data_IF_273096436310
#
_entry.id   IF_273096436310
#
_cell.length_a   1.000
_cell.length_b   1.000
_cell.length_c   1.000
_cell.angle_alpha   90.00
_cell.angle_beta   90.00
_cell.angle_gamma   90.00
#
_symmetry.space_group_name_H-M   'P 1'
#
loop_
_entity.id
_entity.type
_entity.pdbx_description
1 polymer ?
#
# COMPACT_ATOMS: atom_id res chain seq x y z
N UNK A 1 7.77 29.57 5.49
CA UNK A 1 7.57 29.21 4.25
C UNK A 1 8.04 28.57 3.77
N UNK A 2 9.50 28.27 3.37
CA UNK A 2 9.94 27.12 2.57
C UNK A 2 9.84 25.78 2.94
N UNK A 3 10.00 25.48 4.37
CA UNK A 3 9.73 23.96 5.17
C UNK A 3 8.36 23.29 4.21
N UNK A 4 7.17 24.44 4.43
CA UNK A 4 6.01 23.46 4.34
C UNK A 4 5.99 23.44 2.56
N UNK A 5 6.46 24.39 1.82
CA UNK A 5 6.67 24.24 0.31
C UNK A 5 7.48 22.72 -0.20
N UNK A 6 8.54 22.39 0.56
CA UNK A 6 9.21 21.31 -0.13
C UNK A 6 8.49 20.21 0.69
N UNK A 7 8.10 20.05 2.00
CA UNK A 7 7.27 19.16 2.37
C UNK A 7 5.83 18.26 1.67
N UNK A 8 5.10 19.91 1.36
CA UNK A 8 4.37 19.33 0.19
C UNK A 8 4.51 18.78 -1.08
N UNK A 9 6.11 19.59 -1.93
CA UNK A 9 6.19 19.04 -2.73
C UNK A 9 6.40 17.88 -2.69
N UNK A 10 7.10 17.07 -1.43
CA UNK A 10 7.77 15.62 -1.55
C UNK A 10 6.63 15.01 -1.38
N UNK A 11 5.27 15.55 -0.48
CA UNK A 11 4.38 14.78 -0.40
C UNK A 11 3.62 14.58 -1.41
N UNK A 12 3.78 15.71 -2.43
CA UNK A 12 3.02 15.30 -3.86
C UNK A 12 3.46 13.99 -4.77
N UNK A 13 5.18 14.24 -4.64
CA UNK A 13 6.03 13.39 -5.64
C UNK A 13 6.02 12.11 -4.96
N UNK A 14 5.85 11.28 -3.71
CA UNK A 14 5.16 10.14 -3.30
C UNK A 14 4.27 9.71 -3.53
N UNK A 15 3.01 10.86 -3.26
CA UNK A 15 1.61 10.18 -3.62
C UNK A 15 1.38 10.27 -5.46
N UNK A 16 2.02 10.25 -6.20
CA UNK A 16 2.20 10.40 -8.10
C UNK A 16 2.83 8.81 -8.04
N UNK A 17 3.95 8.90 -7.35
CA UNK A 17 4.96 7.80 -7.47
C UNK A 17 4.01 6.31 -7.11
N UNK A 18 3.54 6.35 -6.02
CA UNK A 18 2.81 5.43 -5.19
C UNK A 18 1.37 4.83 -6.48
N UNK A 19 0.91 5.98 -6.89
CA UNK A 19 -0.40 5.95 -8.12
C UNK A 19 0.40 5.05 -9.57
N UNK A 20 1.81 5.39 -9.64
CA UNK A 20 2.13 5.10 -11.04
C UNK A 20 2.56 3.41 -10.25
N UNK A 21 3.16 3.00 -9.33
CA UNK A 21 2.89 1.57 -8.77
C UNK A 21 1.80 0.74 -8.86
N UNK A 22 0.92 1.25 -8.23
CA UNK A 22 -0.40 0.35 -8.28
C UNK A 22 -1.11 0.57 -9.71
N UNK A 23 -0.97 1.43 -10.47
CA UNK A 23 -1.09 1.59 -12.14
C UNK A 23 -0.21 0.60 -12.82
N UNK A 24 1.02 0.28 -12.85
CA UNK A 24 2.07 -0.80 -12.94
C UNK A 24 1.24 -1.85 -12.71
N UNK A 25 0.83 -2.21 -11.44
CA UNK A 25 0.48 -3.20 -11.36
C UNK A 25 -0.65 -3.99 -12.08
N UNK A 26 -1.63 -3.08 -11.93
CA UNK A 26 -3.43 -3.15 -12.53
C UNK A 26 -2.84 -3.52 -13.98
N UNK A 27 -2.07 -2.39 -14.94
CA UNK A 27 -2.46 -1.67 -16.37
C UNK A 27 -1.18 -2.15 -17.40
N UNK A 28 -0.29 -2.18 -16.72
CA UNK A 28 1.47 -2.54 -17.26
C UNK A 28 1.62 -0.99 -17.50
N UNK A 29 3.01 -1.34 -18.40
CA UNK A 29 3.65 0.02 -18.63
C UNK A 29 2.64 1.07 -19.53
N UNK A 30 2.23 0.69 -20.07
CA UNK A 30 1.26 1.39 -21.13
C UNK A 30 0.50 2.51 -19.91
N UNK A 31 0.27 2.43 -19.33
CA UNK A 31 -1.01 3.47 -18.45
C UNK A 31 0.29 4.36 -18.09
N UNK A 32 1.22 4.21 -17.41
CA UNK A 32 2.30 5.06 -16.66
C UNK A 32 2.06 7.05 -17.15
N UNK A 33 2.34 7.07 -18.47
CA UNK A 33 2.01 8.23 -19.21
C UNK A 33 0.79 9.26 -18.77
N UNK A 34 -0.30 8.45 -19.53
CA UNK A 34 -1.98 9.50 -18.95
C UNK A 34 -1.69 9.21 -17.54
N UNK A 35 -1.18 8.57 -16.29
CA UNK A 35 -1.45 8.74 -14.97
C UNK A 35 -0.90 9.99 -14.57
N UNK A 36 0.77 10.46 -14.99
CA UNK A 36 1.30 11.44 -14.65
C UNK A 36 0.46 12.65 -15.33
N UNK A 37 0.20 12.59 -16.50
CA UNK A 37 -0.62 13.28 -17.08
C UNK A 37 -2.24 14.20 -15.84
N UNK A 38 -2.36 13.48 -15.78
CA UNK A 38 -3.70 13.16 -14.61
C UNK A 38 -3.62 14.00 -13.69
N UNK A 39 -2.33 13.78 -13.35
CA UNK A 39 -1.30 13.98 -11.89
C UNK A 39 -1.33 15.61 -11.82
N UNK A 40 -0.82 16.23 -12.72
CA UNK A 40 -0.43 17.44 -13.40
C UNK A 40 -1.95 18.40 -13.41
N UNK A 41 -2.82 17.81 -13.85
CA UNK A 41 -4.18 18.21 -14.07
C UNK A 41 -4.88 18.43 -13.20
N UNK A 42 -4.57 17.63 -11.69
CA UNK A 42 -5.34 17.67 -10.92
C UNK A 42 -5.06 18.27 -9.75
N UNK A 43 -3.22 18.48 -10.01
CA UNK A 43 -2.43 20.26 -9.36
C UNK A 43 -3.24 21.31 -9.51
N UNK A 44 -2.96 21.51 -10.90
CA UNK A 44 -3.53 22.91 -11.16
C UNK A 44 -5.14 22.69 -10.89
N UNK A 45 -5.84 21.93 -10.98
CA UNK A 45 -7.38 22.01 -10.32
C UNK A 45 -7.17 22.60 -9.02
N UNK A 46 -6.86 21.97 -8.48
CA UNK A 46 -6.21 22.04 -6.82
C UNK A 46 -5.60 23.01 -6.42
N UNK A 47 -5.32 23.91 -7.22
CA UNK A 47 -4.56 25.07 -7.13
C UNK A 47 -5.63 26.24 -7.15
N UNK A 48 -6.66 26.09 -8.04
CA UNK A 48 -7.80 27.01 -8.48
C UNK A 48 -9.05 26.74 -7.79
N UNK A 49 -9.16 25.97 -6.83
CA UNK A 49 -10.09 26.13 -5.62
C UNK A 49 -10.62 25.02 -5.92
N UNK A 50 -11.08 24.24 -6.53
CA UNK A 50 -11.93 22.84 -5.88
C UNK A 50 -11.59 22.10 -4.42
N UNK A 51 -10.75 22.19 -3.70
CA UNK A 51 -9.73 21.41 -2.78
C UNK A 51 -11.20 20.88 -2.25
N UNK A 52 -12.44 21.39 -1.53
CA UNK A 52 -13.35 20.57 -0.89
C UNK A 52 -13.87 19.72 -1.19
N UNK A 53 -14.07 19.57 -2.92
CA UNK A 53 -14.57 18.37 -3.58
C UNK A 53 -13.50 17.44 -4.08
N UNK A 54 -12.55 17.71 -3.76
CA UNK A 54 -11.04 16.84 -4.32
C UNK A 54 -10.40 16.44 -2.36
N UNK A 55 -10.79 16.91 -1.87
CA UNK A 55 -10.87 16.26 -0.59
C UNK A 55 -11.77 14.95 0.16
N UNK A 56 -12.89 15.91 -0.56
CA UNK A 56 -14.13 14.15 -0.22
C UNK A 56 -13.63 13.16 -1.30
N UNK A 57 -13.55 13.36 -2.02
CA UNK A 57 -13.40 12.39 -2.85
C UNK A 57 -12.03 11.53 -2.54
N UNK A 58 -11.14 12.09 -1.88
CA UNK A 58 -9.94 11.45 -2.14
C UNK A 58 -10.34 10.53 -0.88
N UNK A 59 -11.04 11.28 0.20
CA UNK A 59 -11.44 10.83 1.63
C UNK A 59 -12.37 9.53 1.57
N UNK A 60 -13.00 9.52 0.12
CA UNK A 60 -13.98 8.25 0.26
C UNK A 60 -13.03 7.02 -0.80
N UNK A 61 -12.41 7.33 -1.68
CA UNK A 61 -11.68 6.61 -1.98
C UNK A 61 -10.58 5.85 -1.08
N UNK A 62 -9.78 7.09 -0.16
CA UNK A 62 -9.35 6.24 0.83
C UNK A 62 -9.84 5.14 1.80
N UNK A 63 -11.39 5.50 2.22
CA UNK A 63 -12.12 4.89 2.99
C UNK A 63 -12.21 3.64 2.58
N UNK A 64 -12.72 3.63 1.24
CA UNK A 64 -13.25 2.54 0.58
C UNK A 64 -11.71 1.39 0.42
N UNK A 65 -10.62 2.02 0.22
CA UNK A 65 -9.47 0.86 0.42
C UNK A 65 -9.00 0.77 1.61
N UNK A 66 -9.27 1.24 2.53
CA UNK A 66 -8.96 1.16 4.35
C UNK A 66 -10.19 0.03 4.38
N UNK A 67 -11.41 0.15 4.16
CA UNK A 67 -12.71 -1.12 4.32
C UNK A 67 -11.97 -2.67 3.26
N UNK A 68 -11.57 -1.95 2.46
CA UNK A 68 -11.21 -3.16 1.44
C UNK A 68 -9.98 -4.11 2.63
N UNK A 69 -8.79 -3.27 2.88
CA UNK A 69 -7.52 -3.51 4.03
C UNK A 69 -7.71 -3.94 4.92
N UNK A 70 -9.34 -3.53 5.71
CA UNK A 70 -9.60 -4.66 7.01
C UNK A 70 -9.94 -5.48 6.90
N UNK A 71 -11.08 -5.83 5.80
CA UNK A 71 -11.55 -7.43 5.02
C UNK A 71 -10.38 -8.67 4.82
N UNK A 72 -9.33 -7.64 4.12
CA UNK A 72 -8.14 -8.58 3.93
C UNK A 72 -7.41 -9.24 5.57
N UNK A 73 -7.12 -8.14 6.24
CA UNK A 73 -6.41 -8.39 7.69
C UNK A 73 -7.15 -9.34 8.55
N UNK A 74 -8.82 -9.13 8.19
CA UNK A 74 -9.62 -10.16 8.98
C UNK A 74 -9.39 -11.27 8.35
N UNK A 75 -9.58 -11.68 7.23
CA UNK A 75 -9.51 -12.56 7.14
C UNK A 75 -8.27 -13.55 7.16
N UNK A 76 -6.83 -12.94 7.11
CA UNK A 76 -5.80 -12.99 7.12
C UNK A 76 -5.12 -13.39 8.57
N UNK A 77 -6.28 -12.71 9.94
CA UNK A 77 -6.10 -12.48 10.99
C UNK A 77 -4.90 -13.75 11.43
N UNK A 78 -5.47 -15.04 10.78
CA UNK A 78 -4.84 -16.75 11.53
C UNK A 78 -3.30 -16.84 11.09
N UNK A 79 -2.91 -16.14 9.53
CA UNK A 79 -1.34 -16.24 9.22
C UNK A 79 -0.89 -15.08 9.40
N UNK A 80 -1.28 -13.79 10.38
CA UNK A 80 -0.89 -12.84 10.80
C UNK A 80 0.16 -13.36 12.19
N UNK A 81 -1.17 -13.70 13.27
CA UNK A 81 -0.84 -14.21 14.47
C UNK A 81 0.12 -15.37 14.14
N UNK A 82 0.05 -16.65 13.01
CA UNK A 82 1.20 -17.08 13.42
C UNK A 82 2.50 -16.80 13.08
N UNK A 83 2.48 -15.64 11.89
CA UNK A 83 3.74 -15.09 12.00
C UNK A 83 4.30 -14.07 13.28
N UNK A 84 3.12 -13.54 13.60
CA UNK A 84 4.06 -12.54 14.93
C UNK A 84 4.45 -13.70 16.41
N UNK A 85 3.87 -15.02 16.07
CA UNK A 85 4.64 -15.59 16.98
C UNK A 85 5.89 -16.51 16.60
N UNK A 86 6.40 -16.42 15.60
CA UNK A 86 7.11 -16.98 14.85
C UNK A 86 8.48 -15.74 15.09
N UNK A 87 8.11 -14.21 14.73
CA UNK A 87 8.58 -13.16 14.83
C UNK A 87 9.37 -13.03 16.37
N UNK A 88 8.31 -13.34 17.42
CA UNK A 88 8.70 -13.09 18.87
C UNK A 88 9.38 -14.15 19.55
N UNK A 89 9.11 -15.90 19.09
CA UNK A 89 9.97 -16.77 18.97
C UNK A 89 11.60 -16.45 18.64
N UNK A 90 11.69 -15.69 17.41
CA UNK A 90 12.84 -15.11 17.21
C UNK A 90 13.70 -14.02 18.00
N UNK A 91 12.68 -13.22 18.03
CA UNK A 91 13.27 -12.22 19.04
C UNK A 91 13.47 -12.41 20.67
N UNK A 92 13.21 -13.25 21.12
CA UNK A 92 13.25 -13.99 22.19
C UNK A 92 14.49 -14.95 22.27
N UNK A 93 14.93 -15.62 21.33
CA UNK A 93 16.30 -16.11 20.63
C UNK A 93 17.27 -15.74 20.38
N UNK A 94 17.38 -14.62 20.20
CA UNK A 94 18.43 -13.34 19.62
C UNK A 94 18.99 -14.00 18.06
N UNK A 95 17.92 -14.53 17.42
CA UNK A 95 18.22 -15.01 15.90
C UNK A 95 17.50 -13.81 15.34
N UNK A 96 18.44 -12.82 14.72
CA UNK A 96 18.04 -11.51 14.03
C UNK A 96 18.05 -11.76 12.12
N UNK A 97 17.79 -12.92 11.57
CA UNK A 97 18.13 -13.48 10.30
C UNK A 97 16.24 -13.83 9.93
N UNK A 98 16.27 -13.03 8.78
CA UNK A 98 15.02 -12.89 8.38
C UNK A 98 14.32 -14.23 8.18
N UNK A 99 12.72 -14.53 8.79
CA UNK A 99 11.94 -15.73 8.12
C UNK A 99 12.39 -16.56 6.63
N UNK A 100 13.53 -17.34 6.85
CA UNK A 100 14.30 -17.67 5.03
C UNK A 100 12.78 -18.60 4.60
N UNK A 101 13.30 -18.75 3.33
CA UNK A 101 11.52 -19.41 2.47
C UNK A 101 11.32 -20.77 3.16
N UNK A 102 12.10 -20.80 3.56
CA UNK A 102 12.05 -22.55 4.20
C UNK A 102 11.68 -22.44 5.50
N UNK A 103 11.97 -21.18 6.33
CA UNK A 103 10.90 -21.42 7.69
C UNK A 103 9.28 -20.54 7.50
N UNK A 104 9.20 -20.16 6.22
CA UNK A 104 7.85 -19.98 5.91
C UNK A 104 7.09 -20.55 5.51
N UNK A 105 7.93 -21.94 4.68
CA UNK A 105 7.72 -22.63 4.39
C UNK A 105 6.60 -24.07 4.98
N UNK A 106 7.34 -23.74 6.62
CA UNK A 106 7.06 -24.90 7.61
C UNK A 106 6.09 -24.24 8.22
N UNK A 107 5.36 -23.01 8.54
CA UNK A 107 3.83 -22.72 9.04
C UNK A 107 2.91 -22.93 8.21
N UNK A 108 2.02 -23.99 8.23
CA UNK A 108 0.93 -24.14 7.43
C UNK A 108 -0.19 -23.75 6.94
N UNK A 109 -0.19 -23.00 7.88
CA UNK A 109 -1.10 -22.05 7.95
C UNK A 109 -1.01 -20.74 6.90
N UNK A 110 0.69 -20.57 6.43
CA UNK A 110 0.80 -19.54 5.53
C UNK A 110 0.46 -19.83 4.11
N UNK A 111 0.39 -20.63 3.67
CA UNK A 111 -0.35 -21.11 2.56
C UNK A 111 -1.58 -22.22 2.24
N UNK A 112 -1.99 -22.05 3.42
CA UNK A 112 -3.30 -22.41 2.83
C UNK A 112 -4.25 -22.11 1.89
N UNK A 113 -3.89 -21.03 1.32
CA UNK A 113 -4.84 -20.32 0.03
C UNK A 113 -3.79 -20.34 -1.19
N UNK A 114 -2.45 -21.06 -1.38
CA UNK A 114 -1.99 -21.38 -2.44
C UNK A 114 -2.12 -22.23 -3.46
N UNK A 115 -3.60 -23.35 -3.18
CA UNK A 115 -4.37 -24.00 -4.08
C UNK A 115 -5.31 -23.69 -4.52
N UNK A 116 -6.15 -22.35 -4.15
CA UNK A 116 -6.95 -22.16 -4.71
C UNK A 116 -6.70 -21.28 -5.63
N UNK A 117 -5.20 -20.50 -6.17
CA UNK A 117 -4.78 -19.67 -7.09
C UNK A 117 -4.65 -20.15 -8.33
N UNK A 118 -4.32 -21.78 -8.71
CA UNK A 118 -3.78 -22.64 -10.15
C UNK A 118 -5.44 -22.21 -10.59
#
# INVERSE_FOLDING_TARGET
MAIITFFAFTTALVNVYYGEICMTVLGGKKFILPYRLLGCAFAIIGSVGALSVLWNLFDFFFGVCAVCNLVVCFLMRKQIGALINDYLTRLKSGKWEPTSEAAANAIPELWVNDKAAK
#
